data_IF_387144526248
#
_entry.id   IF_387144526248
#
_cell.length_a   1.000
_cell.length_b   1.000
_cell.length_c   1.000
_cell.angle_alpha   90.00
_cell.angle_beta   90.00
_cell.angle_gamma   90.00
#
_symmetry.space_group_name_H-M   'P 1'
#
loop_
_entity.id
_entity.type
_entity.pdbx_description
1 polymer ?
2 polymer ?
3 polymer ?
4 water ?
#
loop_
_entity_poly.entity_id
_entity_poly.type
_entity_poly.pdbx_seq_one_letter_code
_entity_poly.pdbx_strand_id
2 'polydeoxyribonucleotide' '(DC)(DG)(DG)(DG)(DG)(DA)(DA)(DT)(DT)(DG)(DA)(DT)(DT)(DG)(DA)(DA)(DA)(DT)(DC)(DA)(DA)(DG)(DA)(DT)(DA)(DG)(DG)(DT)(DG)(DG)' ?
3 'polydeoxyribonucleotide' '(DC)(DC)(DA)(DC)(DC)(DT)(DA)(DT)(DC)(DT)(DT)(DG)(DA)(DT)(DT)(DT)(DC)(DA)(DA)(DT)(DC)(DA)(DA)(DT)(DT)(DC)(DC)(DC)(DC)(DG)' ?
#
# COMPACT_ATOMS: atom_id res chain seq x y z
N UNK A 38 3.29 -25.21 -12.29
CA UNK A 38 3.68 -26.46 -12.93
C UNK A 38 4.95 -26.29 -13.79
N UNK A 39 4.80 -26.31 -15.11
CA UNK A 39 5.94 -26.05 -16.02
C UNK A 39 6.15 -24.56 -16.37
N UNK A 40 7.29 -24.03 -15.96
CA UNK A 40 7.55 -22.61 -16.21
C UNK A 40 8.26 -22.50 -17.57
N UNK A 41 8.10 -21.35 -18.24
CA UNK A 41 8.81 -21.09 -19.50
C UNK A 41 9.70 -19.84 -19.29
N UNK A 42 10.73 -19.67 -20.11
CA UNK A 42 11.67 -18.60 -19.88
C UNK A 42 11.39 -17.48 -20.87
N UNK A 43 11.68 -16.23 -20.51
CA UNK A 43 11.57 -15.14 -21.48
C UNK A 43 12.47 -14.00 -21.07
N UNK A 44 12.90 -13.14 -21.98
CA UNK A 44 13.73 -12.02 -21.54
C UNK A 44 13.17 -10.71 -22.05
N UNK A 45 13.42 -9.63 -21.31
CA UNK A 45 13.03 -8.29 -21.73
C UNK A 45 14.23 -7.34 -21.71
N UNK A 46 14.33 -6.46 -22.71
CA UNK A 46 15.36 -5.41 -22.79
C UNK A 46 15.06 -4.32 -21.76
N UNK A 47 16.12 -3.64 -21.32
CA UNK A 47 15.99 -2.41 -20.52
C UNK A 47 14.85 -1.56 -21.06
N UNK A 48 13.97 -1.14 -20.15
CA UNK A 48 12.81 -0.31 -20.43
C UNK A 48 11.65 -0.98 -21.18
N UNK A 49 11.75 -2.27 -21.49
CA UNK A 49 10.62 -2.93 -22.16
C UNK A 49 9.49 -3.17 -21.16
N UNK A 50 8.26 -2.93 -21.60
CA UNK A 50 7.09 -3.17 -20.74
C UNK A 50 6.84 -4.69 -20.75
N UNK A 51 6.61 -5.26 -19.56
CA UNK A 51 6.30 -6.68 -19.44
C UNK A 51 4.78 -6.83 -19.48
N UNK A 52 4.06 -5.97 -18.74
CA UNK A 52 2.59 -5.84 -18.89
C UNK A 52 2.16 -4.44 -18.50
N UNK A 53 0.99 -4.01 -19.00
CA UNK A 53 0.46 -2.69 -18.69
C UNK A 53 -0.56 -2.67 -17.60
N UNK A 54 -0.79 -1.47 -17.05
CA UNK A 54 -1.86 -1.24 -16.10
C UNK A 54 -3.22 -1.60 -16.70
N UNK A 55 -4.04 -2.31 -15.93
CA UNK A 55 -5.37 -2.75 -16.36
C UNK A 55 -5.36 -3.80 -17.46
N UNK A 56 -4.17 -4.31 -17.85
CA UNK A 56 -4.09 -5.38 -18.87
C UNK A 56 -4.48 -6.73 -18.22
N UNK A 57 -5.05 -7.66 -19.00
CA UNK A 57 -5.36 -9.01 -18.49
C UNK A 57 -4.18 -9.70 -17.77
N UNK A 58 -4.44 -10.22 -16.57
CA UNK A 58 -3.41 -10.82 -15.71
C UNK A 58 -3.28 -12.27 -16.08
N UNK A 59 -2.65 -12.55 -17.21
CA UNK A 59 -2.64 -13.87 -17.81
C UNK A 59 -1.45 -14.73 -17.37
N UNK A 60 -0.35 -14.07 -17.04
CA UNK A 60 0.86 -14.75 -16.59
C UNK A 60 1.33 -14.24 -15.26
N UNK A 61 2.07 -15.09 -14.53
CA UNK A 61 2.75 -14.70 -13.29
C UNK A 61 4.22 -14.97 -13.57
N UNK A 62 5.09 -14.17 -12.97
CA UNK A 62 6.51 -14.07 -13.38
C UNK A 62 7.47 -14.16 -12.20
N UNK A 63 8.69 -14.64 -12.43
CA UNK A 63 9.69 -14.62 -11.38
C UNK A 63 10.97 -14.10 -12.01
N UNK A 64 11.56 -13.05 -11.43
CA UNK A 64 12.87 -12.59 -11.97
C UNK A 64 13.95 -13.67 -11.78
N UNK A 65 14.67 -13.99 -12.86
CA UNK A 65 15.85 -14.88 -12.74
C UNK A 65 17.08 -13.99 -12.71
N UNK A 66 17.27 -13.18 -13.74
CA UNK A 66 18.32 -12.15 -13.64
C UNK A 66 17.76 -10.81 -14.00
N UNK A 67 18.41 -9.75 -13.53
CA UNK A 67 17.97 -8.38 -13.81
C UNK A 67 17.08 -7.76 -12.74
N UNK A 68 16.14 -6.93 -13.16
CA UNK A 68 15.33 -6.16 -12.18
C UNK A 68 14.14 -5.55 -12.90
N UNK A 69 13.05 -5.42 -12.17
CA UNK A 69 11.78 -4.95 -12.76
C UNK A 69 11.20 -3.86 -11.83
N UNK A 70 10.57 -2.86 -12.41
CA UNK A 70 9.78 -1.91 -11.57
C UNK A 70 8.29 -2.01 -11.85
N UNK A 71 7.47 -1.94 -10.80
CA UNK A 71 6.01 -1.94 -10.92
C UNK A 71 5.58 -0.54 -10.51
N UNK A 72 4.71 0.09 -11.31
CA UNK A 72 4.35 1.49 -11.06
C UNK A 72 2.97 1.86 -11.56
N UNK A 73 2.49 3.01 -11.06
CA UNK A 73 1.24 3.56 -11.55
C UNK A 73 1.57 4.94 -12.05
N UNK A 74 0.88 5.39 -13.10
CA UNK A 74 1.11 6.77 -13.61
C UNK A 74 -0.06 7.68 -13.45
N UNK A 75 0.20 8.98 -13.35
CA UNK A 75 -0.88 9.91 -13.52
C UNK A 75 -0.74 10.47 -14.94
N UNK A 76 -1.80 11.07 -15.45
CA UNK A 76 -1.80 11.57 -16.83
C UNK A 76 -0.75 12.63 -17.19
N UNK A 77 -0.28 13.40 -16.20
CA UNK A 77 0.68 14.43 -16.55
C UNK A 77 2.06 13.84 -16.47
N UNK A 78 2.15 12.52 -16.22
CA UNK A 78 3.46 11.90 -16.24
C UNK A 78 4.02 11.59 -14.87
N UNK A 79 3.39 12.08 -13.81
CA UNK A 79 3.88 11.71 -12.49
C UNK A 79 3.78 10.20 -12.27
N UNK A 80 4.76 9.62 -11.56
CA UNK A 80 4.85 8.15 -11.50
C UNK A 80 5.19 7.72 -10.08
N UNK A 81 4.44 6.77 -9.51
CA UNK A 81 4.75 6.18 -8.22
C UNK A 81 5.19 4.76 -8.54
N UNK A 82 6.46 4.45 -8.23
CA UNK A 82 6.87 3.04 -8.25
C UNK A 82 6.44 2.33 -6.93
N UNK A 83 5.66 1.24 -7.05
CA UNK A 83 5.15 0.54 -5.91
C UNK A 83 6.09 -0.51 -5.42
N UNK A 84 6.97 -1.01 -6.32
CA UNK A 84 7.87 -2.05 -5.88
C UNK A 84 8.96 -2.25 -6.93
N UNK A 85 10.09 -2.71 -6.44
CA UNK A 85 11.20 -3.20 -7.33
C UNK A 85 11.24 -4.69 -7.17
N UNK A 86 11.32 -5.45 -8.27
CA UNK A 86 11.37 -6.93 -8.17
C UNK A 86 12.75 -7.34 -8.64
N UNK A 87 13.42 -8.10 -7.79
CA UNK A 87 14.85 -8.38 -7.95
C UNK A 87 14.94 -9.91 -8.12
N UNK A 88 16.13 -10.46 -8.40
CA UNK A 88 16.16 -11.90 -8.67
C UNK A 88 15.60 -12.82 -7.56
N UNK A 89 14.79 -13.76 -8.01
CA UNK A 89 14.05 -14.66 -7.15
C UNK A 89 12.65 -14.13 -6.80
N UNK A 90 12.41 -12.83 -6.96
CA UNK A 90 11.11 -12.28 -6.58
C UNK A 90 10.03 -12.68 -7.57
N UNK A 91 8.84 -13.01 -7.08
CA UNK A 91 7.71 -13.28 -7.96
C UNK A 91 6.87 -12.05 -8.13
N UNK A 92 6.36 -11.77 -9.35
CA UNK A 92 5.52 -10.58 -9.52
C UNK A 92 4.44 -10.86 -10.55
N UNK A 93 3.44 -10.01 -10.54
CA UNK A 93 2.34 -10.06 -11.49
C UNK A 93 1.20 -10.96 -11.07
N UNK A 94 1.29 -11.54 -9.86
CA UNK A 94 0.21 -12.36 -9.32
C UNK A 94 -0.99 -11.49 -8.94
N UNK A 95 -2.15 -11.83 -9.49
CA UNK A 95 -3.39 -11.11 -9.18
C UNK A 95 -4.49 -12.08 -8.85
N UNK A 96 -5.26 -11.72 -7.82
CA UNK A 96 -6.40 -12.52 -7.50
C UNK A 96 -7.46 -12.18 -8.53
N UNK A 97 -7.49 -10.89 -8.89
CA UNK A 97 -8.50 -10.42 -9.84
C UNK A 97 -8.04 -10.64 -11.27
N UNK A 98 -8.77 -10.05 -12.22
CA UNK A 98 -8.63 -10.38 -13.64
C UNK A 98 -7.57 -9.53 -14.36
N UNK A 99 -7.03 -8.51 -13.71
CA UNK A 99 -6.10 -7.63 -14.41
C UNK A 99 -4.97 -7.11 -13.53
N UNK A 100 -3.83 -6.81 -14.16
CA UNK A 100 -2.74 -6.14 -13.50
C UNK A 100 -3.12 -4.76 -13.05
N UNK A 101 -2.84 -4.46 -11.78
CA UNK A 101 -3.21 -3.18 -11.22
C UNK A 101 -2.06 -2.18 -11.29
N UNK A 102 -0.86 -2.66 -11.64
CA UNK A 102 0.30 -1.83 -11.85
C UNK A 102 0.89 -2.27 -13.19
N UNK A 103 1.58 -1.37 -13.85
CA UNK A 103 2.37 -1.72 -15.05
C UNK A 103 3.70 -2.26 -14.53
N UNK A 104 4.47 -2.99 -15.39
CA UNK A 104 5.76 -3.52 -14.95
C UNK A 104 6.66 -3.36 -16.13
N UNK A 105 7.89 -2.92 -15.87
CA UNK A 105 8.88 -2.69 -16.93
C UNK A 105 10.20 -3.21 -16.47
N UNK A 106 10.99 -3.74 -17.41
CA UNK A 106 12.37 -4.12 -17.09
C UNK A 106 13.20 -2.86 -16.84
N UNK A 107 13.95 -2.84 -15.73
CA UNK A 107 14.84 -1.72 -15.41
C UNK A 107 16.16 -1.85 -16.19
N UNK A 108 16.57 -3.10 -16.38
CA UNK A 108 17.80 -3.46 -17.15
C UNK A 108 17.44 -4.73 -17.89
N UNK A 109 18.24 -5.15 -18.87
CA UNK A 109 17.94 -6.46 -19.48
C UNK A 109 17.64 -7.49 -18.40
N UNK A 110 16.54 -8.26 -18.57
CA UNK A 110 16.03 -9.11 -17.47
C UNK A 110 15.56 -10.43 -18.05
N UNK A 111 15.88 -11.53 -17.34
CA UNK A 111 15.29 -12.83 -17.72
C UNK A 111 14.32 -13.25 -16.62
N UNK A 112 13.18 -13.80 -17.04
CA UNK A 112 12.18 -14.21 -16.07
C UNK A 112 11.81 -15.66 -16.36
N UNK A 113 11.17 -16.30 -15.39
CA UNK A 113 10.42 -17.53 -15.67
C UNK A 113 8.95 -17.14 -15.55
N UNK A 114 8.05 -17.76 -16.31
CA UNK A 114 6.63 -17.41 -16.13
C UNK A 114 5.74 -18.63 -16.25
N UNK A 115 4.55 -18.56 -15.67
CA UNK A 115 3.60 -19.66 -15.71
C UNK A 115 2.25 -19.05 -16.02
N UNK A 116 1.35 -19.81 -16.62
CA UNK A 116 0.02 -19.26 -16.83
C UNK A 116 -0.69 -19.14 -15.50
N UNK A 117 -1.34 -17.99 -15.31
CA UNK A 117 -2.21 -17.78 -14.17
C UNK A 117 -3.25 -18.91 -14.06
N UNK A 118 -3.80 -19.37 -15.18
CA UNK A 118 -4.81 -20.43 -15.12
C UNK A 118 -4.20 -21.74 -14.62
N UNK A 119 -2.91 -21.92 -14.89
CA UNK A 119 -2.22 -23.11 -14.40
C UNK A 119 -2.11 -23.09 -12.87
N UNK A 120 -1.85 -21.91 -12.30
CA UNK A 120 -1.79 -21.71 -10.83
C UNK A 120 -3.15 -21.91 -10.17
N UNK A 121 -4.20 -21.36 -10.80
CA UNK A 121 -5.59 -21.49 -10.30
C UNK A 121 -5.97 -22.97 -10.22
N UNK A 122 -5.51 -23.76 -11.17
CA UNK A 122 -5.87 -25.19 -11.15
C UNK A 122 -5.14 -25.93 -10.02
N UNK A 123 -3.84 -25.65 -9.88
CA UNK A 123 -3.05 -26.25 -8.79
C UNK A 123 -3.62 -25.87 -7.42
N UNK A 124 -4.02 -24.60 -7.28
CA UNK A 124 -4.56 -24.12 -6.02
C UNK A 124 -5.87 -24.78 -5.69
N UNK A 125 -6.61 -25.21 -6.70
CA UNK A 125 -7.88 -25.88 -6.48
C UNK A 125 -7.65 -27.32 -6.08
N UNK A 126 -6.51 -27.86 -6.53
CA UNK A 126 -6.17 -29.26 -6.30
C UNK A 126 -5.48 -29.37 -4.94
N UNK A 127 -4.63 -28.41 -4.62
CA UNK A 127 -3.84 -28.49 -3.38
C UNK A 127 -4.04 -27.28 -2.44
N UNK A 128 -4.58 -27.55 -1.25
CA UNK A 128 -4.73 -26.56 -0.18
C UNK A 128 -3.44 -25.76 0.10
N UNK A 129 -2.27 -26.41 0.04
CA UNK A 129 -1.03 -25.68 0.34
C UNK A 129 -0.64 -24.69 -0.77
N UNK A 130 -0.93 -25.03 -2.02
CA UNK A 130 -0.74 -24.08 -3.12
C UNK A 130 -1.65 -22.84 -2.91
N UNK A 131 -2.95 -23.04 -2.74
CA UNK A 131 -3.89 -21.92 -2.48
C UNK A 131 -3.39 -21.03 -1.35
N UNK A 132 -2.85 -21.68 -0.32
CA UNK A 132 -2.39 -20.97 0.85
C UNK A 132 -1.14 -20.13 0.55
N UNK A 133 -0.27 -20.68 -0.29
CA UNK A 133 0.96 -19.95 -0.68
C UNK A 133 0.62 -18.76 -1.56
N UNK A 134 -0.36 -18.92 -2.45
CA UNK A 134 -0.80 -17.77 -3.27
C UNK A 134 -1.32 -16.63 -2.41
N UNK A 135 -2.21 -16.96 -1.47
CA UNK A 135 -2.68 -15.95 -0.50
C UNK A 135 -1.49 -15.33 0.24
N UNK A 136 -0.57 -16.17 0.72
CA UNK A 136 0.63 -15.63 1.41
C UNK A 136 1.42 -14.69 0.52
N UNK A 137 1.54 -14.98 -0.78
CA UNK A 137 2.28 -14.06 -1.66
C UNK A 137 1.63 -12.68 -1.67
N UNK A 138 0.34 -12.68 -1.93
CA UNK A 138 -0.39 -11.41 -2.01
C UNK A 138 -0.30 -10.70 -0.63
N UNK A 139 -0.35 -11.48 0.44
CA UNK A 139 -0.28 -10.85 1.77
C UNK A 139 1.07 -10.20 2.02
N UNK A 140 2.14 -10.79 1.46
CA UNK A 140 3.46 -10.18 1.62
C UNK A 140 3.54 -8.89 0.84
N UNK A 141 2.89 -8.85 -0.33
CA UNK A 141 2.79 -7.59 -1.10
C UNK A 141 2.05 -6.52 -0.34
N UNK A 142 0.96 -6.93 0.33
CA UNK A 142 0.19 -6.01 1.16
C UNK A 142 1.03 -5.45 2.35
N UNK A 143 1.80 -6.30 3.01
CA UNK A 143 2.62 -5.86 4.13
C UNK A 143 3.63 -4.84 3.59
N UNK A 144 4.25 -5.15 2.45
CA UNK A 144 5.18 -4.15 1.88
C UNK A 144 4.50 -2.79 1.58
N UNK A 145 3.28 -2.83 1.01
CA UNK A 145 2.57 -1.63 0.62
C UNK A 145 2.15 -0.86 1.86
N UNK A 146 1.72 -1.57 2.91
CA UNK A 146 1.39 -0.89 4.20
C UNK A 146 2.57 -0.11 4.78
N UNK A 147 3.72 -0.77 4.83
CA UNK A 147 4.92 -0.08 5.31
C UNK A 147 5.23 1.08 4.40
N UNK A 148 5.09 0.85 3.07
CA UNK A 148 5.42 1.91 2.12
C UNK A 148 4.44 3.08 2.21
N UNK A 149 3.16 2.84 2.53
CA UNK A 149 2.32 4.03 2.80
C UNK A 149 2.78 4.89 3.93
N UNK A 150 3.24 4.24 5.02
CA UNK A 150 3.77 4.99 6.15
C UNK A 150 4.94 5.84 5.68
N UNK A 151 5.84 5.23 4.93
CA UNK A 151 6.97 6.01 4.38
C UNK A 151 6.52 7.19 3.53
N UNK A 152 5.61 6.99 2.58
CA UNK A 152 5.18 8.03 1.66
C UNK A 152 4.31 9.09 2.35
N UNK A 153 3.55 8.68 3.34
CA UNK A 153 2.72 9.67 4.06
C UNK A 153 3.46 10.44 5.13
N UNK A 154 4.44 9.83 5.78
CA UNK A 154 4.92 10.41 7.03
C UNK A 154 6.45 10.59 7.19
N UNK A 155 7.31 9.91 6.37
CA UNK A 155 8.75 9.96 6.64
C UNK A 155 9.40 11.18 5.97
N UNK A 156 10.46 11.70 6.58
CA UNK A 156 11.16 12.84 5.94
C UNK A 156 11.96 12.31 4.76
N UNK A 157 12.49 13.18 3.94
CA UNK A 157 13.25 12.71 2.77
C UNK A 157 14.44 11.83 3.24
N UNK A 158 15.13 12.26 4.27
CA UNK A 158 16.27 11.44 4.72
C UNK A 158 15.85 10.08 5.29
N UNK A 159 14.79 10.07 6.08
CA UNK A 159 14.24 8.77 6.53
C UNK A 159 13.85 7.85 5.41
N UNK A 160 13.28 8.39 4.33
CA UNK A 160 12.92 7.57 3.19
C UNK A 160 14.15 7.01 2.54
N UNK A 161 15.15 7.82 2.34
CA UNK A 161 16.37 7.31 1.69
C UNK A 161 17.10 6.28 2.53
N UNK A 162 17.17 6.49 3.83
CA UNK A 162 17.81 5.51 4.69
C UNK A 162 16.99 4.22 4.69
N UNK A 163 15.67 4.34 4.71
CA UNK A 163 14.84 3.10 4.63
C UNK A 163 15.19 2.34 3.35
N UNK A 164 15.23 3.05 2.23
CA UNK A 164 15.48 2.47 0.92
C UNK A 164 16.83 1.78 0.93
N UNK A 165 17.89 2.46 1.37
CA UNK A 165 19.24 1.82 1.38
C UNK A 165 19.30 0.55 2.22
N UNK A 166 18.68 0.58 3.39
CA UNK A 166 18.58 -0.64 4.19
C UNK A 166 17.79 -1.79 3.55
N UNK A 167 16.67 -1.46 2.90
CA UNK A 167 15.91 -2.47 2.17
C UNK A 167 16.78 -3.07 1.05
N UNK A 168 17.39 -2.20 0.27
CA UNK A 168 18.26 -2.74 -0.82
C UNK A 168 19.46 -3.53 -0.32
N UNK A 169 20.09 -3.10 0.77
CA UNK A 169 21.17 -3.87 1.36
C UNK A 169 20.70 -5.29 1.75
N UNK A 170 19.55 -5.39 2.38
CA UNK A 170 19.05 -6.70 2.77
C UNK A 170 18.76 -7.57 1.55
N UNK A 171 18.23 -6.97 0.48
CA UNK A 171 17.74 -7.76 -0.67
C UNK A 171 18.80 -8.02 -1.73
N UNK A 172 19.78 -7.13 -1.83
CA UNK A 172 20.73 -7.32 -2.93
C UNK A 172 22.20 -7.20 -2.61
N UNK A 173 22.58 -6.90 -1.36
CA UNK A 173 24.04 -6.77 -1.15
C UNK A 173 24.76 -8.11 -1.37
N UNK A 174 25.96 -8.01 -1.93
CA UNK A 174 26.83 -9.16 -2.15
C UNK A 174 28.17 -8.82 -1.49
N UNK A 175 28.61 -9.66 -0.54
CA UNK A 175 29.82 -9.40 0.22
C UNK A 175 29.87 -7.92 0.62
N UNK A 176 28.77 -7.42 1.15
CA UNK A 176 28.77 -6.02 1.62
C UNK A 176 28.43 -4.88 0.69
N UNK A 177 28.34 -5.12 -0.63
CA UNK A 177 28.16 -4.01 -1.58
C UNK A 177 26.88 -4.22 -2.38
N UNK A 178 26.13 -3.13 -2.59
CA UNK A 178 24.90 -3.11 -3.37
C UNK A 178 25.20 -2.58 -4.75
N UNK A 179 24.91 -3.36 -5.77
CA UNK A 179 24.98 -2.86 -7.13
C UNK A 179 23.55 -2.55 -7.50
N UNK A 180 23.19 -1.27 -7.46
CA UNK A 180 21.79 -0.90 -7.59
C UNK A 180 21.48 -0.89 -9.06
N UNK A 181 20.36 -1.48 -9.46
CA UNK A 181 20.15 -1.53 -10.92
C UNK A 181 19.43 -0.32 -11.49
N UNK A 182 18.83 0.53 -10.64
CA UNK A 182 17.98 1.59 -11.11
C UNK A 182 18.60 3.02 -10.94
N UNK A 183 18.05 3.95 -11.71
CA UNK A 183 18.46 5.34 -11.75
C UNK A 183 17.96 6.09 -10.54
N UNK A 184 18.47 7.32 -10.38
CA UNK A 184 18.04 8.17 -9.28
C UNK A 184 16.57 8.56 -9.46
N UNK A 185 16.13 8.69 -10.70
CA UNK A 185 14.73 9.01 -10.93
C UNK A 185 13.83 7.83 -10.50
N UNK A 186 14.25 6.61 -10.79
CA UNK A 186 13.42 5.49 -10.28
C UNK A 186 13.43 5.50 -8.77
N UNK A 187 14.59 5.75 -8.15
CA UNK A 187 14.59 5.77 -6.67
C UNK A 187 13.63 6.86 -6.17
N UNK A 188 13.74 8.08 -6.70
CA UNK A 188 12.81 9.14 -6.24
C UNK A 188 11.37 8.71 -6.47
N UNK A 189 11.01 8.11 -7.63
CA UNK A 189 9.61 7.69 -7.85
C UNK A 189 9.15 6.54 -6.99
N UNK A 190 10.09 5.78 -6.41
CA UNK A 190 9.71 4.78 -5.38
C UNK A 190 9.46 5.46 -4.06
N UNK A 191 10.20 6.53 -3.78
CA UNK A 191 10.15 7.16 -2.45
C UNK A 191 9.29 8.45 -2.40
N UNK A 192 8.60 8.82 -3.48
CA UNK A 192 7.75 10.02 -3.46
C UNK A 192 8.60 11.28 -3.40
N UNK A 193 9.81 11.21 -3.97
CA UNK A 193 10.80 12.37 -3.94
C UNK A 193 11.32 12.63 -5.35
N UNK A 194 12.00 13.78 -5.56
CA UNK A 194 12.73 14.03 -6.83
C UNK A 194 14.07 13.36 -6.75
N UNK A 195 14.61 13.07 -7.92
CA UNK A 195 15.94 12.47 -7.99
C UNK A 195 17.00 13.42 -7.38
N UNK A 196 16.80 14.74 -7.46
CA UNK A 196 17.76 15.68 -6.87
C UNK A 196 17.78 15.52 -5.35
N UNK A 197 16.59 15.46 -4.74
CA UNK A 197 16.55 15.23 -3.31
C UNK A 197 17.22 13.93 -2.89
N UNK A 198 16.91 12.85 -3.61
CA UNK A 198 17.63 11.58 -3.35
C UNK A 198 19.15 11.77 -3.50
N UNK A 199 19.59 12.43 -4.57
CA UNK A 199 21.07 12.66 -4.73
C UNK A 199 21.65 13.38 -3.51
N UNK A 200 20.96 14.43 -3.04
CA UNK A 200 21.48 15.21 -1.92
C UNK A 200 21.59 14.41 -0.65
N UNK A 201 20.61 13.54 -0.39
CA UNK A 201 20.62 12.74 0.82
C UNK A 201 21.77 11.73 0.73
N UNK A 202 21.92 11.12 -0.45
CA UNK A 202 23.07 10.20 -0.66
C UNK A 202 24.41 10.91 -0.53
N UNK A 203 24.50 12.13 -1.07
CA UNK A 203 25.73 12.92 -0.89
C UNK A 203 26.05 13.19 0.56
N UNK A 204 25.02 13.54 1.32
CA UNK A 204 25.21 13.80 2.73
C UNK A 204 25.66 12.55 3.50
N UNK A 205 25.06 11.38 3.18
CA UNK A 205 25.41 10.11 3.87
C UNK A 205 26.86 9.76 3.56
N UNK A 206 27.25 9.99 2.31
CA UNK A 206 28.64 9.79 1.90
C UNK A 206 29.61 10.66 2.70
N UNK A 207 29.30 11.95 2.79
CA UNK A 207 30.20 12.93 3.44
C UNK A 207 30.33 12.60 4.92
N UNK A 208 29.26 12.06 5.52
CA UNK A 208 29.28 11.68 6.94
C UNK A 208 29.96 10.33 7.21
N UNK A 209 30.34 9.60 6.16
CA UNK A 209 31.06 8.34 6.35
C UNK A 209 30.09 7.15 6.47
N UNK A 210 28.81 7.39 6.25
CA UNK A 210 27.85 6.29 6.34
C UNK A 210 27.82 5.32 5.17
N UNK A 211 28.11 5.79 3.95
CA UNK A 211 28.21 4.87 2.84
C UNK A 211 29.42 5.20 2.02
N UNK A 212 29.81 4.27 1.18
CA UNK A 212 30.96 4.44 0.29
C UNK A 212 30.37 4.33 -1.11
N UNK A 213 31.00 4.96 -2.11
CA UNK A 213 30.60 4.80 -3.52
C UNK A 213 31.74 4.22 -4.32
N UNK A 214 31.39 3.41 -5.33
CA UNK A 214 32.36 2.95 -6.31
C UNK A 214 31.73 3.22 -7.67
N UNK A 215 31.42 4.49 -7.90
CA UNK A 215 30.51 4.84 -8.96
C UNK A 215 29.13 5.03 -8.31
N UNK A 216 28.24 5.72 -8.99
CA UNK A 216 26.96 6.16 -8.37
C UNK A 216 26.06 5.05 -7.90
N UNK A 217 26.04 3.93 -8.61
CA UNK A 217 25.06 2.90 -8.26
C UNK A 217 25.72 1.71 -7.57
N UNK A 218 27.00 1.85 -7.22
CA UNK A 218 27.67 0.78 -6.45
C UNK A 218 27.92 1.32 -5.07
N UNK A 219 27.16 0.86 -4.09
CA UNK A 219 27.15 1.54 -2.79
C UNK A 219 27.49 0.54 -1.72
N UNK A 220 28.32 0.93 -0.75
CA UNK A 220 28.75 0.02 0.32
C UNK A 220 28.31 0.73 1.57
N UNK A 221 27.40 0.13 2.35
CA UNK A 221 27.03 0.73 3.63
C UNK A 221 28.13 0.49 4.64
N UNK A 222 28.66 1.56 5.19
CA UNK A 222 29.77 1.46 6.14
C UNK A 222 29.35 1.34 7.61
N UNK A 223 28.14 1.86 7.92
CA UNK A 223 27.60 1.73 9.27
C UNK A 223 26.08 1.59 9.20
N UNK A 224 25.57 0.35 9.24
CA UNK A 224 24.14 0.13 9.11
C UNK A 224 23.43 0.68 10.33
N UNK A 225 24.04 0.61 11.49
CA UNK A 225 23.39 1.14 12.70
C UNK A 225 23.13 2.64 12.59
N UNK A 226 24.14 3.39 12.15
CA UNK A 226 23.92 4.83 11.99
C UNK A 226 22.83 5.12 11.01
N UNK A 227 22.75 4.32 9.95
CA UNK A 227 21.72 4.54 8.94
C UNK A 227 20.35 4.14 9.47
N UNK A 228 20.29 3.05 10.25
CA UNK A 228 19.03 2.66 10.88
C UNK A 228 18.58 3.80 11.79
N UNK A 229 19.50 4.46 12.46
CA UNK A 229 19.07 5.60 13.34
C UNK A 229 18.48 6.80 12.62
N UNK A 230 18.67 6.86 11.30
CA UNK A 230 18.15 7.95 10.50
C UNK A 230 16.82 7.56 9.87
N UNK A 231 16.41 6.30 9.98
CA UNK A 231 15.11 6.01 9.50
C UNK A 231 14.19 6.41 10.70
N UNK A 232 12.91 6.23 10.61
CA UNK A 232 12.10 6.64 11.76
C UNK A 232 11.75 5.34 12.48
N UNK A 233 11.61 5.36 13.81
CA UNK A 233 11.32 4.08 14.50
C UNK A 233 9.86 3.91 14.81
N UNK A 234 9.44 2.65 14.93
CA UNK A 234 8.07 2.31 15.25
C UNK A 234 7.78 2.71 16.69
N UNK A 235 6.51 2.99 16.96
CA UNK A 235 6.04 3.38 18.27
C UNK A 235 6.18 2.23 19.29
N UNK B 38 -17.66 -19.72 10.74
CA UNK B 38 -18.83 -20.47 11.20
C UNK B 38 -19.78 -19.47 11.85
N UNK B 39 -19.91 -19.53 13.17
CA UNK B 39 -20.74 -18.56 13.88
C UNK B 39 -19.98 -17.29 14.37
N UNK B 40 -20.55 -16.14 14.07
CA UNK B 40 -19.92 -14.90 14.51
C UNK B 40 -20.51 -14.53 15.89
N UNK B 41 -19.74 -13.76 16.65
CA UNK B 41 -20.15 -13.30 17.98
C UNK B 41 -20.09 -11.77 17.90
N UNK B 42 -20.90 -11.06 18.69
CA UNK B 42 -20.93 -9.60 18.56
C UNK B 42 -20.05 -8.98 19.64
N UNK B 43 -19.56 -7.77 19.41
CA UNK B 43 -18.85 -7.06 20.46
C UNK B 43 -18.90 -5.57 20.15
N UNK B 44 -18.78 -4.70 21.15
CA UNK B 44 -18.75 -3.27 20.85
C UNK B 44 -17.55 -2.58 21.47
N UNK B 45 -17.12 -1.49 20.85
CA UNK B 45 -16.00 -0.70 21.33
C UNK B 45 -16.41 0.76 21.40
N UNK B 46 -16.01 1.44 22.49
CA UNK B 46 -16.17 2.88 22.67
C UNK B 46 -15.27 3.65 21.71
N UNK B 47 -15.71 4.86 21.36
CA UNK B 47 -14.85 5.83 20.65
C UNK B 47 -13.45 5.82 21.25
N UNK B 48 -12.46 5.70 20.35
CA UNK B 48 -11.05 5.66 20.68
C UNK B 48 -10.52 4.37 21.34
N UNK B 49 -11.36 3.37 21.56
CA UNK B 49 -10.85 2.15 22.17
C UNK B 49 -10.05 1.37 21.12
N UNK B 50 -8.90 0.83 21.51
CA UNK B 50 -8.09 -0.04 20.63
C UNK B 50 -8.82 -1.37 20.46
N UNK B 51 -8.91 -1.85 19.22
CA UNK B 51 -9.54 -3.16 18.98
C UNK B 51 -8.43 -4.23 18.95
N UNK B 52 -7.35 -3.96 18.21
CA UNK B 52 -6.09 -4.71 18.35
C UNK B 52 -4.90 -3.80 18.09
N UNK B 53 -3.72 -4.22 18.54
CA UNK B 53 -2.50 -3.43 18.36
C UNK B 53 -1.61 -3.94 17.27
N UNK B 54 -0.72 -3.06 16.79
CA UNK B 54 0.27 -3.47 15.80
C UNK B 54 1.17 -4.55 16.38
N UNK B 55 1.43 -5.58 15.57
CA UNK B 55 2.20 -6.77 15.97
C UNK B 55 1.53 -7.69 16.97
N UNK B 56 0.30 -7.39 17.40
CA UNK B 56 -0.43 -8.29 18.30
C UNK B 56 -0.87 -9.52 17.49
N UNK B 57 -1.00 -10.68 18.15
CA UNK B 57 -1.49 -11.88 17.44
C UNK B 57 -2.83 -11.70 16.70
N UNK B 58 -2.87 -12.12 15.43
CA UNK B 58 -4.06 -11.95 14.61
C UNK B 58 -5.00 -13.07 14.91
N UNK B 59 -5.71 -12.99 16.04
CA UNK B 59 -6.51 -14.08 16.52
C UNK B 59 -7.97 -14.03 16.05
N UNK B 60 -8.48 -12.84 15.77
CA UNK B 60 -9.86 -12.69 15.27
C UNK B 60 -9.91 -11.89 14.01
N UNK B 61 -11.02 -12.05 13.27
CA UNK B 61 -11.27 -11.23 12.09
C UNK B 61 -12.63 -10.60 12.33
N UNK B 62 -12.82 -9.38 11.86
CA UNK B 62 -13.92 -8.52 12.33
C UNK B 62 -14.72 -7.92 11.17
N UNK B 63 -15.98 -7.60 11.42
CA UNK B 63 -16.76 -6.91 10.42
C UNK B 63 -17.51 -5.77 11.12
N UNK B 64 -17.39 -4.54 10.60
CA UNK B 64 -18.14 -3.44 11.23
C UNK B 64 -19.64 -3.62 10.99
N UNK B 65 -20.45 -3.55 12.05
CA UNK B 65 -21.92 -3.55 11.93
C UNK B 65 -22.40 -2.13 12.01
N UNK B 66 -22.07 -1.43 13.09
CA UNK B 66 -22.29 0.03 13.09
C UNK B 66 -21.05 0.75 13.55
N UNK B 67 -20.93 2.04 13.22
CA UNK B 67 -19.77 2.84 13.61
C UNK B 67 -18.66 2.89 12.53
N UNK B 68 -17.40 2.95 12.95
CA UNK B 68 -16.28 3.15 12.01
C UNK B 68 -15.01 2.91 12.78
N UNK B 69 -14.02 2.41 12.04
CA UNK B 69 -12.74 2.01 12.64
C UNK B 69 -11.60 2.60 11.80
N UNK B 70 -10.51 2.97 12.43
CA UNK B 70 -9.30 3.33 11.65
C UNK B 70 -8.19 2.34 11.88
N UNK B 71 -7.46 2.00 10.80
CA UNK B 71 -6.29 1.13 10.90
C UNK B 71 -5.12 2.02 10.61
N UNK B 72 -4.08 1.92 11.42
CA UNK B 72 -2.94 2.83 11.26
C UNK B 72 -1.61 2.28 11.72
N UNK B 73 -0.53 2.93 11.27
CA UNK B 73 0.77 2.64 11.82
C UNK B 73 1.32 3.92 12.42
N UNK B 74 2.16 3.81 13.45
CA UNK B 74 2.73 5.01 14.09
C UNK B 74 4.20 5.01 14.02
N UNK B 75 4.81 6.20 14.04
CA UNK B 75 6.20 6.28 14.33
C UNK B 75 6.39 6.72 15.77
N UNK B 76 7.58 6.48 16.26
CA UNK B 76 7.85 6.76 17.69
C UNK B 76 7.63 8.21 18.15
N UNK B 77 7.79 9.19 17.24
CA UNK B 77 7.54 10.57 17.68
C UNK B 77 6.08 10.91 17.58
N UNK B 78 5.24 9.95 17.20
CA UNK B 78 3.81 10.20 17.21
C UNK B 78 3.20 10.44 15.86
N UNK B 79 4.04 10.51 14.82
CA UNK B 79 3.48 10.64 13.50
C UNK B 79 2.68 9.41 13.16
N UNK B 80 1.55 9.58 12.48
CA UNK B 80 0.64 8.46 12.27
C UNK B 80 0.15 8.45 10.83
N UNK B 81 0.22 7.31 10.14
CA UNK B 81 -0.38 7.09 8.84
C UNK B 81 -1.59 6.21 9.07
N UNK B 82 -2.77 6.72 8.73
CA UNK B 82 -3.94 5.84 8.65
C UNK B 82 -3.96 5.13 7.27
N UNK B 83 -3.96 3.79 7.28
CA UNK B 83 -3.97 3.00 6.07
C UNK B 83 -5.36 2.80 5.51
N UNK B 84 -6.40 2.78 6.39
CA UNK B 84 -7.72 2.57 5.89
C UNK B 84 -8.75 2.94 6.97
N UNK B 85 -9.91 3.32 6.47
CA UNK B 85 -11.10 3.48 7.30
C UNK B 85 -11.98 2.29 7.03
N UNK B 86 -12.58 1.70 8.07
CA UNK B 86 -13.49 0.54 7.86
C UNK B 86 -14.85 0.98 8.32
N UNK B 87 -15.82 0.85 7.42
CA UNK B 87 -17.14 1.43 7.59
C UNK B 87 -18.12 0.25 7.64
N UNK B 88 -19.40 0.52 7.92
CA UNK B 88 -20.31 -0.61 8.08
C UNK B 88 -20.35 -1.54 6.90
N UNK B 89 -20.25 -2.83 7.23
CA UNK B 89 -20.19 -3.91 6.27
C UNK B 89 -18.76 -4.30 5.95
N UNK B 90 -17.79 -3.43 6.21
CA UNK B 90 -16.40 -3.78 5.86
C UNK B 90 -15.81 -4.82 6.79
N UNK B 91 -15.06 -5.78 6.24
CA UNK B 91 -14.28 -6.68 7.07
C UNK B 91 -12.87 -6.17 7.30
N UNK B 92 -12.33 -6.38 8.50
CA UNK B 92 -10.93 -5.97 8.77
C UNK B 92 -10.25 -6.93 9.73
N UNK B 93 -8.92 -6.84 9.78
CA UNK B 93 -8.11 -7.65 10.66
C UNK B 93 -7.75 -9.00 10.11
N UNK B 94 -8.12 -9.28 8.86
CA UNK B 94 -7.78 -10.56 8.24
C UNK B 94 -6.26 -10.55 7.95
N UNK B 95 -5.56 -11.55 8.46
CA UNK B 95 -4.12 -11.63 8.18
C UNK B 95 -3.77 -13.03 7.73
N UNK B 96 -2.93 -13.11 6.69
CA UNK B 96 -2.47 -14.41 6.23
C UNK B 96 -1.44 -14.89 7.24
N UNK B 97 -0.61 -13.95 7.70
CA UNK B 97 0.43 -14.29 8.66
C UNK B 97 -0.11 -14.30 10.08
N UNK B 98 0.78 -14.28 11.08
CA UNK B 98 0.41 -14.51 12.48
C UNK B 98 0.00 -13.27 13.27
N UNK B 99 0.29 -12.09 12.75
CA UNK B 99 0.13 -10.84 13.50
C UNK B 99 -0.57 -9.78 12.70
N UNK B 100 -1.31 -8.93 13.41
CA UNK B 100 -1.82 -7.69 12.86
C UNK B 100 -0.68 -6.76 12.50
N UNK B 101 -0.71 -6.21 11.28
CA UNK B 101 0.40 -5.34 10.80
C UNK B 101 0.07 -3.86 11.01
N UNK B 102 -1.17 -3.56 11.37
CA UNK B 102 -1.61 -2.22 11.67
C UNK B 102 -2.38 -2.33 12.97
N UNK B 103 -2.41 -1.27 13.74
CA UNK B 103 -3.32 -1.23 14.91
C UNK B 103 -4.70 -0.80 14.41
N UNK B 104 -5.76 -1.02 15.20
CA UNK B 104 -7.12 -0.66 14.75
C UNK B 104 -7.79 -0.07 15.95
N UNK B 105 -8.47 1.05 15.77
CA UNK B 105 -9.20 1.70 16.88
C UNK B 105 -10.56 2.12 16.41
N UNK B 106 -11.58 2.07 17.30
CA UNK B 106 -12.88 2.66 16.96
C UNK B 106 -12.81 4.18 16.87
N UNK B 107 -13.35 4.74 15.80
CA UNK B 107 -13.40 6.21 15.59
C UNK B 107 -14.52 6.78 16.44
N UNK B 108 -15.60 6.00 16.56
CA UNK B 108 -16.85 6.42 17.32
C UNK B 108 -17.33 5.11 17.91
N UNK B 109 -18.27 5.15 18.86
CA UNK B 109 -18.80 3.87 19.36
C UNK B 109 -19.15 3.00 18.17
N UNK B 110 -18.72 1.73 18.22
CA UNK B 110 -18.81 0.80 17.10
C UNK B 110 -19.21 -0.58 17.54
N UNK B 111 -20.07 -1.23 16.78
CA UNK B 111 -20.38 -2.65 17.02
C UNK B 111 -19.81 -3.47 15.87
N UNK B 112 -19.20 -4.62 16.17
CA UNK B 112 -18.60 -5.44 15.13
C UNK B 112 -19.17 -6.88 15.30
N UNK B 113 -19.01 -7.72 14.28
CA UNK B 113 -19.16 -9.20 14.45
C UNK B 113 -17.73 -9.70 14.34
N UNK B 114 -17.40 -10.80 15.02
CA UNK B 114 -16.07 -11.34 14.80
C UNK B 114 -16.10 -12.85 14.82
N UNK B 115 -15.08 -13.42 14.22
CA UNK B 115 -14.96 -14.87 14.11
C UNK B 115 -13.51 -15.22 14.41
N UNK B 116 -13.27 -16.41 14.94
CA UNK B 116 -11.90 -16.80 15.21
C UNK B 116 -11.19 -17.03 13.88
N UNK B 117 -9.99 -16.48 13.79
CA UNK B 117 -9.16 -16.74 12.62
C UNK B 117 -9.00 -18.25 12.33
N UNK B 118 -8.81 -19.03 13.37
CA UNK B 118 -8.61 -20.46 13.14
C UNK B 118 -9.87 -21.10 12.57
N UNK B 119 -11.03 -20.52 12.86
CA UNK B 119 -12.28 -21.07 12.33
C UNK B 119 -12.33 -20.83 10.83
N UNK B 120 -11.81 -19.69 10.38
CA UNK B 120 -11.73 -19.33 8.97
C UNK B 120 -10.73 -20.25 8.23
N UNK B 121 -9.58 -20.48 8.86
CA UNK B 121 -8.52 -21.33 8.27
C UNK B 121 -9.08 -22.76 8.08
N UNK B 122 -9.83 -23.23 9.07
CA UNK B 122 -10.46 -24.54 8.95
C UNK B 122 -11.44 -24.58 7.75
N UNK B 123 -12.32 -23.59 7.66
CA UNK B 123 -13.29 -23.54 6.54
C UNK B 123 -12.60 -23.45 5.18
N UNK B 124 -11.51 -22.69 5.12
CA UNK B 124 -10.75 -22.52 3.89
C UNK B 124 -10.13 -23.81 3.44
N UNK B 125 -9.78 -24.67 4.39
CA UNK B 125 -9.21 -25.97 4.09
C UNK B 125 -10.23 -26.93 3.56
N UNK B 126 -11.47 -26.74 4.02
CA UNK B 126 -12.57 -27.61 3.65
C UNK B 126 -13.14 -27.19 2.30
N UNK B 127 -13.17 -25.88 2.05
CA UNK B 127 -13.88 -25.32 0.90
C UNK B 127 -12.97 -24.41 0.06
N UNK B 128 -12.62 -24.88 -1.12
CA UNK B 128 -11.84 -24.08 -2.09
C UNK B 128 -12.45 -22.68 -2.30
N UNK B 129 -13.78 -22.55 -2.20
CA UNK B 129 -14.42 -21.24 -2.42
C UNK B 129 -14.16 -20.23 -1.28
N UNK B 130 -14.07 -20.76 -0.06
CA UNK B 130 -13.73 -19.96 1.09
C UNK B 130 -12.27 -19.50 0.97
N UNK B 131 -11.36 -20.43 0.66
CA UNK B 131 -9.95 -20.10 0.51
C UNK B 131 -9.75 -19.00 -0.53
N UNK B 132 -10.53 -19.08 -1.59
CA UNK B 132 -10.44 -18.13 -2.69
C UNK B 132 -11.02 -16.76 -2.32
N UNK B 133 -12.01 -16.78 -1.44
CA UNK B 133 -12.60 -15.54 -0.94
C UNK B 133 -11.68 -14.85 0.06
N UNK B 134 -11.00 -15.62 0.90
CA UNK B 134 -9.99 -14.98 1.76
C UNK B 134 -8.88 -14.32 0.96
N UNK B 135 -8.37 -15.01 -0.05
CA UNK B 135 -7.31 -14.38 -0.89
C UNK B 135 -7.85 -13.12 -1.54
N UNK B 136 -9.07 -13.19 -2.08
CA UNK B 136 -9.71 -12.01 -2.67
C UNK B 136 -9.83 -10.84 -1.70
N UNK B 137 -10.10 -11.13 -0.42
CA UNK B 137 -10.19 -10.02 0.54
C UNK B 137 -8.86 -9.31 0.71
N UNK B 138 -7.80 -10.07 0.90
CA UNK B 138 -6.46 -9.51 0.99
C UNK B 138 -6.08 -8.80 -0.31
N UNK B 139 -6.44 -9.39 -1.45
CA UNK B 139 -6.17 -8.69 -2.73
C UNK B 139 -6.85 -7.33 -2.87
N UNK B 140 -8.07 -7.20 -2.34
CA UNK B 140 -8.77 -5.92 -2.42
C UNK B 140 -8.10 -4.92 -1.51
N UNK B 141 -7.60 -5.39 -0.36
CA UNK B 141 -6.81 -4.51 0.52
C UNK B 141 -5.55 -4.05 -0.17
N UNK B 142 -4.91 -4.96 -0.87
CA UNK B 142 -3.69 -4.62 -1.64
C UNK B 142 -4.01 -3.55 -2.73
N UNK B 143 -5.12 -3.71 -3.46
CA UNK B 143 -5.47 -2.80 -4.53
C UNK B 143 -5.68 -1.41 -3.90
N UNK B 144 -6.41 -1.37 -2.78
CA UNK B 144 -6.60 -0.07 -2.11
C UNK B 144 -5.27 0.55 -1.69
N UNK B 145 -4.32 -0.27 -1.19
CA UNK B 145 -3.03 0.26 -0.72
C UNK B 145 -2.18 0.76 -1.87
N UNK B 146 -2.23 0.03 -2.98
CA UNK B 146 -1.51 0.45 -4.23
C UNK B 146 -2.00 1.82 -4.73
N UNK B 147 -3.31 1.97 -4.83
CA UNK B 147 -3.86 3.31 -5.17
C UNK B 147 -3.47 4.34 -4.14
N UNK B 148 -3.47 3.94 -2.86
CA UNK B 148 -3.18 4.90 -1.81
C UNK B 148 -1.68 5.27 -1.82
N UNK B 149 -0.81 4.35 -2.21
CA UNK B 149 0.61 4.79 -2.39
C UNK B 149 0.77 5.87 -3.45
N UNK B 150 0.03 5.75 -4.55
CA UNK B 150 0.11 6.76 -5.59
C UNK B 150 -0.37 8.10 -5.05
N UNK B 151 -1.43 8.07 -4.26
CA UNK B 151 -1.92 9.32 -3.66
C UNK B 151 -0.90 9.94 -2.73
N UNK B 152 -0.30 9.16 -1.84
CA UNK B 152 0.64 9.66 -0.83
C UNK B 152 1.98 10.03 -1.46
N UNK B 153 2.38 9.35 -2.53
CA UNK B 153 3.64 9.72 -3.14
C UNK B 153 3.55 10.83 -4.16
N UNK B 154 2.41 10.95 -4.82
CA UNK B 154 2.39 11.80 -6.01
C UNK B 154 1.28 12.90 -6.12
N UNK B 155 0.16 12.80 -5.34
CA UNK B 155 -0.94 13.73 -5.55
C UNK B 155 -0.77 15.04 -4.74
N UNK B 156 -1.29 16.13 -5.28
CA UNK B 156 -1.21 17.41 -4.55
C UNK B 156 -2.19 17.35 -3.39
N UNK B 157 -2.11 18.30 -2.51
CA UNK B 157 -3.04 18.30 -1.35
C UNK B 157 -4.50 18.35 -1.83
N UNK B 158 -4.79 19.21 -2.80
CA UNK B 158 -6.19 19.22 -3.27
C UNK B 158 -6.61 17.92 -3.96
N UNK B 159 -5.80 17.39 -4.85
CA UNK B 159 -6.09 16.02 -5.38
C UNK B 159 -6.34 14.99 -4.35
N UNK B 160 -5.58 14.99 -3.25
CA UNK B 160 -5.80 14.00 -2.22
C UNK B 160 -7.16 14.22 -1.55
N UNK B 161 -7.49 15.48 -1.28
CA UNK B 161 -8.80 15.71 -0.63
C UNK B 161 -9.97 15.41 -1.57
N UNK B 162 -9.82 15.69 -2.85
CA UNK B 162 -10.88 15.40 -3.79
C UNK B 162 -11.02 13.88 -3.88
N UNK B 163 -9.91 13.18 -3.91
CA UNK B 163 -9.98 11.68 -3.95
C UNK B 163 -10.75 11.18 -2.72
N UNK B 164 -10.38 11.67 -1.55
CA UNK B 164 -10.98 11.25 -0.28
C UNK B 164 -12.48 11.47 -0.30
N UNK B 165 -12.92 12.67 -0.71
CA UNK B 165 -14.37 13.01 -0.70
C UNK B 165 -15.14 12.09 -1.66
N UNK B 166 -14.57 11.80 -2.82
CA UNK B 166 -15.22 10.85 -3.74
C UNK B 166 -15.29 9.42 -3.21
N UNK B 167 -14.23 8.98 -2.52
CA UNK B 167 -14.22 7.64 -1.93
C UNK B 167 -15.32 7.60 -0.86
N UNK B 168 -15.37 8.62 0.00
CA UNK B 168 -16.41 8.58 1.07
C UNK B 168 -17.79 8.70 0.53
N UNK B 169 -17.97 9.48 -0.54
CA UNK B 169 -19.29 9.61 -1.10
C UNK B 169 -19.74 8.22 -1.61
N UNK B 170 -18.84 7.52 -2.27
CA UNK B 170 -19.20 6.19 -2.82
C UNK B 170 -19.54 5.24 -1.66
N UNK B 171 -18.77 5.30 -0.57
CA UNK B 171 -18.89 4.33 0.51
C UNK B 171 -19.93 4.63 1.54
N UNK B 172 -20.18 5.90 1.78
CA UNK B 172 -21.11 6.19 2.89
C UNK B 172 -22.19 7.20 2.59
N UNK B 173 -22.24 7.78 1.40
CA UNK B 173 -23.37 8.73 1.15
C UNK B 173 -24.74 8.10 1.36
N UNK B 174 -25.65 8.86 1.98
CA UNK B 174 -27.04 8.42 2.10
C UNK B 174 -27.91 9.54 1.54
N UNK B 175 -28.72 9.21 0.54
CA UNK B 175 -29.53 10.21 -0.15
C UNK B 175 -28.70 11.48 -0.41
N UNK B 176 -27.53 11.30 -0.99
CA UNK B 176 -26.66 12.43 -1.35
C UNK B 176 -25.73 13.07 -0.32
N UNK B 177 -25.84 12.69 0.95
CA UNK B 177 -25.10 13.39 2.01
C UNK B 177 -24.22 12.41 2.76
N UNK B 178 -22.96 12.82 2.99
CA UNK B 178 -21.96 12.06 3.74
C UNK B 178 -21.93 12.53 5.17
N UNK B 179 -22.18 11.64 6.12
CA UNK B 179 -21.97 11.97 7.52
C UNK B 179 -20.65 11.34 7.93
N UNK B 180 -19.61 12.14 8.02
CA UNK B 180 -18.27 11.59 8.08
C UNK B 180 -18.07 11.32 9.55
N UNK B 181 -17.51 10.14 9.89
CA UNK B 181 -17.38 9.82 11.32
C UNK B 181 -16.10 10.31 11.96
N UNK B 182 -15.07 10.71 11.19
CA UNK B 182 -13.77 11.02 11.76
C UNK B 182 -13.44 12.53 11.71
N UNK B 183 -12.46 12.91 12.52
CA UNK B 183 -11.98 14.27 12.67
C UNK B 183 -11.11 14.67 11.49
N UNK B 184 -10.77 15.97 11.43
CA UNK B 184 -9.91 16.49 10.40
C UNK B 184 -8.50 15.92 10.59
N UNK B 185 -8.13 15.65 11.84
CA UNK B 185 -6.80 15.05 12.06
C UNK B 185 -6.77 13.60 11.53
N UNK B 186 -7.86 12.89 11.68
CA UNK B 186 -7.86 11.53 11.06
C UNK B 186 -7.83 11.64 9.54
N UNK B 187 -8.53 12.62 8.97
CA UNK B 187 -8.50 12.72 7.51
C UNK B 187 -7.08 13.07 7.08
N UNK B 188 -6.44 14.04 7.74
CA UNK B 188 -5.07 14.37 7.34
C UNK B 188 -4.15 13.18 7.48
N UNK B 189 -4.26 12.43 8.58
CA UNK B 189 -3.35 11.26 8.73
C UNK B 189 -3.65 10.13 7.74
N UNK B 190 -4.86 10.10 7.16
CA UNK B 190 -5.13 9.20 6.03
C UNK B 190 -4.50 9.70 4.76
N UNK B 191 -4.41 11.02 4.60
CA UNK B 191 -3.97 11.59 3.33
C UNK B 191 -2.54 12.07 3.37
N UNK B 192 -1.79 11.87 4.46
CA UNK B 192 -0.38 12.33 4.48
C UNK B 192 -0.35 13.86 4.57
N UNK B 193 -1.36 14.46 5.21
CA UNK B 193 -1.44 15.98 5.24
C UNK B 193 -1.74 16.41 6.70
N UNK B 194 -1.64 17.71 6.99
CA UNK B 194 -2.11 18.20 8.30
C UNK B 194 -3.58 18.50 8.21
N UNK B 195 -4.21 18.48 9.39
CA UNK B 195 -5.60 18.83 9.46
C UNK B 195 -5.87 20.25 8.95
N UNK B 196 -4.92 21.21 9.13
CA UNK B 196 -5.15 22.54 8.66
C UNK B 196 -5.23 22.50 7.13
N UNK B 197 -4.32 21.79 6.45
CA UNK B 197 -4.40 21.77 4.98
C UNK B 197 -5.70 21.15 4.46
N UNK B 198 -6.13 20.07 5.10
CA UNK B 198 -7.45 19.46 4.79
C UNK B 198 -8.55 20.53 4.95
N UNK B 199 -8.53 21.26 6.06
CA UNK B 199 -9.60 22.23 6.33
C UNK B 199 -9.60 23.28 5.22
N UNK B 200 -8.39 23.70 4.82
CA UNK B 200 -8.30 24.76 3.84
C UNK B 200 -8.85 24.31 2.49
N UNK B 201 -8.53 23.07 2.10
CA UNK B 201 -9.01 22.52 0.84
C UNK B 201 -10.53 22.41 0.85
N UNK B 202 -11.07 21.91 1.96
CA UNK B 202 -12.55 21.85 2.12
C UNK B 202 -13.20 23.20 2.07
N UNK B 203 -12.57 24.20 2.71
CA UNK B 203 -13.09 25.55 2.66
C UNK B 203 -13.14 26.07 1.24
N UNK B 204 -12.08 25.84 0.48
CA UNK B 204 -12.03 26.28 -0.89
C UNK B 204 -13.10 25.59 -1.73
N UNK B 205 -13.27 24.28 -1.56
CA UNK B 205 -14.30 23.53 -2.30
C UNK B 205 -15.72 24.07 -1.98
N UNK B 206 -15.95 24.37 -0.70
CA UNK B 206 -17.21 25.01 -0.31
C UNK B 206 -17.41 26.37 -0.98
N UNK B 207 -16.37 27.21 -0.99
CA UNK B 207 -16.52 28.56 -1.56
C UNK B 207 -16.84 28.49 -3.05
N UNK B 208 -16.24 27.51 -3.72
CA UNK B 208 -16.46 27.31 -5.14
C UNK B 208 -17.79 26.64 -5.49
N UNK B 209 -18.57 26.24 -4.47
CA UNK B 209 -19.88 25.65 -4.71
C UNK B 209 -19.82 24.16 -5.03
N UNK B 210 -18.68 23.54 -4.79
CA UNK B 210 -18.54 22.12 -5.08
C UNK B 210 -19.11 21.21 -3.99
N UNK B 211 -19.14 21.69 -2.74
CA UNK B 211 -19.76 20.92 -1.69
C UNK B 211 -20.53 21.84 -0.78
N UNK B 212 -21.43 21.23 -0.03
CA UNK B 212 -22.29 21.93 0.92
C UNK B 212 -21.92 21.39 2.30
N UNK B 213 -22.12 22.20 3.36
CA UNK B 213 -21.89 21.73 4.74
C UNK B 213 -23.19 21.91 5.52
N UNK B 214 -23.42 20.98 6.45
CA UNK B 214 -24.50 21.12 7.45
C UNK B 214 -23.84 20.80 8.80
N UNK B 215 -22.88 21.63 9.20
CA UNK B 215 -21.91 21.23 10.21
C UNK B 215 -20.66 20.63 9.53
N UNK B 216 -19.54 20.61 10.23
CA UNK B 216 -18.27 20.28 9.58
C UNK B 216 -18.17 18.88 9.00
N UNK B 217 -18.86 17.91 9.59
CA UNK B 217 -18.68 16.53 9.13
C UNK B 217 -19.90 16.03 8.40
N UNK B 218 -20.85 16.91 8.11
CA UNK B 218 -21.99 16.55 7.28
C UNK B 218 -21.82 17.23 5.93
N UNK B 219 -21.41 16.47 4.91
CA UNK B 219 -20.96 17.12 3.65
C UNK B 219 -21.81 16.60 2.49
N UNK B 220 -22.24 17.49 1.62
CA UNK B 220 -23.13 17.12 0.50
C UNK B 220 -22.31 17.53 -0.70
N UNK B 221 -21.93 16.56 -1.55
CA UNK B 221 -21.25 16.91 -2.81
C UNK B 221 -22.22 17.44 -3.81
N UNK B 222 -21.97 18.68 -4.26
CA UNK B 222 -22.91 19.36 -5.16
C UNK B 222 -22.59 19.14 -6.64
N UNK B 223 -21.34 18.79 -6.94
CA UNK B 223 -20.94 18.53 -8.31
C UNK B 223 -19.81 17.50 -8.33
N UNK B 224 -20.15 16.21 -8.45
CA UNK B 224 -19.09 15.20 -8.40
C UNK B 224 -18.15 15.33 -9.58
N UNK B 225 -18.67 15.75 -10.72
CA UNK B 225 -17.81 15.84 -11.90
C UNK B 225 -16.73 16.87 -11.67
N UNK B 226 -17.12 18.05 -11.18
CA UNK B 226 -16.10 19.07 -10.90
C UNK B 226 -15.06 18.54 -9.94
N UNK B 227 -15.51 17.73 -8.98
CA UNK B 227 -14.58 17.26 -7.94
C UNK B 227 -13.72 16.18 -8.56
N UNK B 228 -14.30 15.38 -9.45
CA UNK B 228 -13.51 14.36 -10.13
C UNK B 228 -12.43 15.08 -10.93
N UNK B 229 -12.77 16.23 -11.52
CA UNK B 229 -11.70 16.92 -12.31
C UNK B 229 -10.51 17.48 -11.51
N UNK B 230 -10.65 17.50 -10.20
CA UNK B 230 -9.62 18.03 -9.29
C UNK B 230 -8.76 16.91 -8.75
N UNK B 231 -9.17 15.66 -8.96
CA UNK B 231 -8.29 14.59 -8.57
C UNK B 231 -7.34 14.45 -9.77
N UNK B 232 -6.40 13.55 -9.69
CA UNK B 232 -5.49 13.46 -10.83
C UNK B 232 -5.99 12.32 -11.69
N UNK B 233 -5.74 12.32 -12.98
CA UNK B 233 -6.29 11.22 -13.79
C UNK B 233 -5.26 10.18 -14.18
N UNK B 234 -5.72 8.94 -14.26
CA UNK B 234 -4.95 7.81 -14.74
C UNK B 234 -4.38 8.14 -16.09
N UNK B 235 -3.21 7.58 -16.38
CA UNK B 235 -2.64 7.57 -17.71
C UNK B 235 -3.30 6.45 -18.52
#
# INVERSE_FOLDING_TARGET
MLTQTLKTQVINTQIGGKIAPPHQVSDQFGAITGHVGLVATEFSYRKDEEIYGEDEPAEYVYQVVTGAVRSYKLLSDGRRQIGAFHLPGDVFGLESGPSHRLAAEAIIDTSVRLVKRSSLEKAAGIDVQVARKLWAMTAGELRHAEDHMLLLGRKTAMERVATFLLEMDRRLAVAGMMALPMSRRDIGDYLGLTLETVSRALSQLHTQGILGFSGARQIVLRNRQRLHNLDAAAALEHHHHHH
MLTQTLKTQVINTQIGGKIAPPHQVSDQFGAITGHVGLVATEFSYRKDEEIYGEDEPAEYVYQVVTGAVRSYKLLSDGRRQIGAFHLPGDVFGLESGPSHRLAAEAIIDTSVRLVKRSSLEKAAGIDVQVARKLWAMTAGELRHAEDHMLLLGRKTAMERVATFLLEMDRRLAVAGMMALPMSRRDIGDYLGLTLETVSRALSQLHTQGILGFSGARQIVLRNRQRLHNLDAAAALEHHHHHH
#
